data_IF_272394470404
#
_entry.id   IF_272394470404
#
_cell.length_a   1.000
_cell.length_b   1.000
_cell.length_c   1.000
_cell.angle_alpha   90.00
_cell.angle_beta   90.00
_cell.angle_gamma   90.00
#
_symmetry.space_group_name_H-M   'P 1'
#
loop_
_entity.id
_entity.type
_entity.pdbx_description
1 polymer ?
#
# COMPACT_ATOMS: atom_id res chain seq x y z
N UNK A 1 -1.47 28.27 22.59
CA UNK A 1 -1.22 29.73 21.55
C UNK A 1 -0.53 28.04 20.21
N UNK A 2 -1.26 27.99 19.45
CA UNK A 2 -0.92 27.15 17.83
C UNK A 2 -0.37 27.81 16.96
N UNK A 3 0.91 28.09 17.61
CA UNK A 3 1.91 28.70 16.29
C UNK A 3 3.45 28.50 16.38
N UNK A 4 3.93 27.83 15.45
CA UNK A 4 5.58 27.38 14.99
C UNK A 4 5.82 28.56 14.34
N UNK A 5 7.28 29.41 14.64
CA UNK A 5 7.86 30.43 13.72
C UNK A 5 7.94 29.66 12.09
N UNK A 6 7.59 30.69 11.24
CA UNK A 6 7.75 29.70 9.65
C UNK A 6 9.27 29.50 9.34
N UNK A 7 10.01 30.52 9.86
CA UNK A 7 11.74 30.00 9.86
C UNK A 7 11.95 28.92 10.10
N UNK A 8 11.47 28.64 11.58
CA UNK A 8 11.98 27.26 12.20
C UNK A 8 11.21 26.08 11.70
N UNK A 9 9.98 26.13 11.08
CA UNK A 9 9.10 25.23 10.26
C UNK A 9 9.72 25.07 9.23
N UNK A 10 10.22 26.13 8.14
CA UNK A 10 10.93 25.68 6.52
C UNK A 10 12.76 24.97 7.49
N UNK A 11 13.20 25.40 8.42
CA UNK A 11 14.74 24.65 8.54
C UNK A 11 14.44 23.10 9.41
N UNK A 12 13.57 22.99 9.84
CA UNK A 12 12.95 21.35 9.71
C UNK A 12 12.97 21.02 8.85
N UNK A 13 12.06 21.18 8.13
CA UNK A 13 11.16 20.72 6.59
C UNK A 13 12.37 20.68 6.24
N UNK A 14 13.00 21.34 5.79
CA UNK A 14 14.61 21.23 5.31
C UNK A 14 15.24 20.33 4.99
N UNK A 15 15.58 20.39 6.67
CA UNK A 15 16.82 19.01 7.16
C UNK A 15 15.96 18.02 7.05
N UNK A 16 15.12 17.43 7.23
CA UNK A 16 14.16 16.42 6.93
C UNK A 16 14.19 16.20 5.61
N UNK A 17 14.37 16.54 4.83
CA UNK A 17 14.16 16.56 2.94
C UNK A 17 15.62 16.15 3.29
N UNK A 18 16.62 16.61 3.69
CA UNK A 18 17.83 16.39 2.93
C UNK A 18 18.44 15.01 3.79
N UNK A 19 17.80 14.55 5.07
CA UNK A 19 18.17 13.58 5.77
C UNK A 19 17.40 12.42 4.47
N UNK A 20 16.30 11.97 4.39
CA UNK A 20 15.86 11.44 3.60
C UNK A 20 15.89 11.16 2.26
N UNK A 21 16.86 12.44 1.70
CA UNK A 21 16.85 12.19 0.10
C UNK A 21 18.57 11.32 0.20
N UNK A 22 18.75 12.06 1.28
CA UNK A 22 20.75 11.35 1.59
C UNK A 22 20.47 9.49 1.69
N UNK A 23 19.71 9.81 2.73
CA UNK A 23 19.42 7.98 3.32
C UNK A 23 18.93 7.19 1.93
N UNK A 24 17.78 7.63 1.25
CA UNK A 24 17.54 6.75 -0.40
C UNK A 24 18.49 7.00 -1.24
N UNK A 25 19.52 7.92 -1.14
CA UNK A 25 20.35 8.57 -2.37
C UNK A 25 21.60 6.88 -2.07
N UNK A 26 22.05 7.56 -0.84
CA UNK A 26 23.38 6.13 -0.32
C UNK A 26 23.18 4.96 -0.07
N UNK A 27 21.99 4.65 0.71
CA UNK A 27 21.35 3.48 1.05
C UNK A 27 20.23 2.67 0.56
N UNK A 28 20.05 2.96 -0.67
CA UNK A 28 18.80 2.64 -1.39
C UNK A 28 18.10 1.31 -0.79
N UNK A 29 19.01 0.19 -0.83
CA UNK A 29 18.55 -1.02 -0.54
C UNK A 29 18.09 -0.97 1.35
N UNK A 30 18.98 0.11 2.10
CA UNK A 30 17.91 -0.12 3.79
C UNK A 30 17.40 0.86 3.51
N UNK A 31 17.04 2.27 2.78
CA UNK A 31 16.07 2.53 2.64
C UNK A 31 14.52 2.16 2.49
N UNK A 32 14.41 1.25 0.91
CA UNK A 32 13.49 0.13 1.15
C UNK A 32 12.93 -0.73 1.75
N UNK A 33 13.84 -1.12 2.92
CA UNK A 33 13.74 -1.94 3.66
C UNK A 33 13.29 -1.25 4.67
N UNK A 34 13.61 0.08 5.54
CA UNK A 34 13.06 0.76 6.06
C UNK A 34 11.75 1.28 6.20
N UNK A 35 11.52 1.77 4.89
CA UNK A 35 10.33 2.15 3.96
C UNK A 35 9.20 1.06 4.43
N UNK A 36 9.78 -0.37 3.99
CA UNK A 36 8.76 -1.49 3.89
C UNK A 36 8.67 -1.60 5.81
N UNK A 37 9.19 -1.57 6.64
CA UNK A 37 9.15 -1.76 7.90
C UNK A 37 8.21 -0.83 8.54
N UNK A 38 8.82 0.42 8.07
CA UNK A 38 6.93 1.79 8.78
C UNK A 38 6.11 1.97 7.74
N UNK A 39 6.11 1.48 6.48
CA UNK A 39 4.83 0.78 5.99
C UNK A 39 3.69 0.21 7.08
N UNK A 40 3.12 0.81 7.39
CA UNK A 40 2.45 -0.26 8.93
C UNK A 40 2.20 -1.32 8.73
N UNK A 41 2.55 -1.92 9.57
CA UNK A 41 2.09 -3.47 9.76
C UNK A 41 1.32 -4.00 9.79
N UNK A 42 0.41 -3.11 9.67
CA UNK A 42 -1.58 -3.99 9.44
C UNK A 42 -1.36 -3.48 7.75
N UNK A 43 -0.57 -2.83 6.84
CA UNK A 43 -1.07 -2.90 5.59
C UNK A 43 -0.28 -4.09 5.26
N UNK A 44 1.12 -4.69 5.70
CA UNK A 44 1.76 -5.90 5.64
C UNK A 44 0.75 -6.65 6.04
N UNK A 45 -0.07 -6.97 6.93
CA UNK A 45 -0.49 -7.81 7.56
C UNK A 45 -2.02 -8.06 6.43
N UNK A 46 -2.40 -6.83 6.15
CA UNK A 46 -3.68 -6.98 5.17
C UNK A 46 -3.12 -7.36 3.58
N UNK A 47 -2.15 -7.31 3.24
CA UNK A 47 -1.59 -8.10 2.36
C UNK A 47 -1.38 -9.41 2.48
N UNK A 48 -0.72 -9.76 3.57
CA UNK A 48 -0.26 -11.35 3.85
C UNK A 48 -2.10 -11.83 3.49
N UNK A 49 -2.87 -11.04 4.30
CA UNK A 49 -4.38 -11.70 4.46
C UNK A 49 -5.14 -11.69 3.24
N UNK A 50 -4.90 -10.92 2.23
CA UNK A 50 -5.60 -10.65 0.74
C UNK A 50 -5.19 -11.68 -0.09
N UNK A 51 -3.79 -11.88 0.07
CA UNK A 51 -3.09 -13.07 -0.80
C UNK A 51 -3.31 -14.73 -0.18
N UNK A 52 -3.89 -14.66 1.13
CA UNK A 52 -4.33 -16.04 1.67
C UNK A 52 -5.62 -16.09 0.66
N UNK A 53 -6.61 -15.08 1.09
CA UNK A 53 -7.79 -15.47 0.37
C UNK A 53 -7.82 -15.60 -1.23
N UNK A 54 -6.85 -14.64 -1.75
CA UNK A 54 -6.71 -14.87 -3.23
C UNK A 54 -6.36 -16.64 -3.61
N UNK A 55 -5.45 -17.62 -3.21
CA UNK A 55 -4.79 -18.45 -3.34
C UNK A 55 -6.14 -19.58 -2.95
N UNK A 56 -6.68 -19.02 -2.05
CA UNK A 56 -8.16 -19.54 -1.53
C UNK A 56 -8.78 -19.98 -2.49
N UNK A 57 -9.44 -18.92 -3.24
CA UNK A 57 -10.67 -18.33 -4.17
C UNK A 57 -10.12 -19.00 -5.66
N UNK A 58 -8.52 -18.61 -5.77
CA UNK A 58 -8.06 -19.26 -6.88
C UNK A 58 -7.86 -21.30 -6.81
N UNK A 59 -7.92 -21.71 -5.73
CA UNK A 59 -7.89 -23.03 -5.35
C UNK A 59 -9.50 -23.38 -5.41
N UNK A 60 -10.19 -22.31 -4.96
CA UNK A 60 -11.96 -23.05 -5.11
C UNK A 60 -12.44 -22.91 -7.11
N UNK A 61 -11.84 -21.76 -7.43
CA UNK A 61 -11.63 -21.54 -9.06
C UNK A 61 -12.01 -22.56 -9.41
N UNK A 62 -10.53 -23.63 -9.32
CA UNK A 62 -10.16 -24.90 -10.23
C UNK A 62 -11.13 -25.88 -9.68
N UNK A 63 -11.49 -26.22 -8.23
CA UNK A 63 -12.63 -27.19 -7.92
C UNK A 63 -13.36 -27.32 -8.89
N UNK A 64 -14.27 -25.98 -8.81
CA UNK A 64 -15.77 -26.15 -8.95
C UNK A 64 -15.24 -26.14 -10.71
N UNK A 65 -14.17 -25.61 -11.16
CA UNK A 65 -14.09 -26.16 -12.70
C UNK A 65 -13.80 -27.92 -12.89
N UNK A 66 -13.37 -28.31 -12.30
CA UNK A 66 -13.24 -30.06 -12.17
C UNK A 66 -14.78 -30.54 -11.79
N UNK A 67 -15.63 -30.12 -11.07
CA UNK A 67 -16.62 -30.76 -10.50
C UNK A 67 -17.50 -30.14 -11.77
N UNK A 68 -17.48 -28.84 -12.69
CA UNK A 68 -18.59 -28.66 -14.02
C UNK A 68 -17.61 -29.77 -14.89
N UNK A 69 -16.44 -30.56 -15.04
CA UNK A 69 -15.96 -30.99 -16.12
C UNK A 69 -16.58 -32.44 -15.57
N UNK A 70 -16.95 -32.77 -14.70
CA UNK A 70 -17.54 -34.08 -14.00
C UNK A 70 -18.70 -34.07 -14.54
N UNK A 71 -19.60 -33.19 -14.42
CA UNK A 71 -21.18 -32.66 -14.32
C UNK A 71 -21.78 -33.15 -15.59
N UNK A 72 -20.64 -32.51 -16.74
CA UNK A 72 -21.06 -32.47 -18.02
C UNK A 72 -20.80 -33.73 -18.40
N UNK A 73 -19.67 -34.42 -17.97
CA UNK A 73 -19.18 -35.95 -18.44
C UNK A 73 -20.41 -36.83 -18.01
N UNK A 74 -20.90 -36.50 -16.54
CA UNK A 74 -22.04 -37.51 -16.21
C UNK A 74 -24.31 -37.48 -17.28
N UNK A 75 -23.68 -36.02 -17.89
CA UNK A 75 -25.10 -35.36 -18.18
C UNK A 75 -24.63 -36.08 -19.87
N UNK A 76 -23.67 -36.12 -20.35
CA UNK A 76 -23.45 -36.99 -22.07
C UNK A 76 -23.49 -38.24 -21.85
N UNK A 77 -22.94 -38.87 -20.40
CA UNK A 77 -23.43 -40.75 -20.44
C UNK A 77 -24.98 -41.15 -20.14
N UNK A 78 -26.02 -39.85 -19.61
CA UNK A 78 -26.90 -39.93 -19.22
C UNK A 78 -26.98 -40.35 -18.08
N UNK A 79 -26.40 -40.38 -17.16
CA UNK A 79 -26.29 -40.25 -16.11
C UNK A 79 -26.92 -39.40 -15.39
N UNK A 80 -27.19 -38.09 -15.75
CA UNK A 80 -28.69 -36.76 -15.05
C UNK A 80 -29.33 -36.65 -16.60
N UNK A 81 -30.42 -35.66 -16.22
CA UNK A 81 -31.27 -35.15 -17.30
C UNK A 81 -30.89 -34.08 -17.39
N UNK A 82 -31.15 -33.20 -18.58
CA UNK A 82 -31.01 -32.01 -18.93
C UNK A 82 -31.74 -30.51 -17.91
N UNK A 83 -32.23 -31.30 -17.50
CA UNK A 83 -33.25 -30.28 -16.13
C UNK A 83 -32.56 -30.59 -14.96
N UNK A 84 -31.66 -31.30 -14.86
CA UNK A 84 -31.19 -31.62 -13.63
C UNK A 84 -29.72 -30.62 -13.74
N UNK A 85 -28.89 -31.53 -15.06
CA UNK A 85 -28.05 -30.36 -15.56
C UNK A 85 -28.28 -29.06 -15.29
N UNK A 86 -29.22 -28.51 -15.65
CA UNK A 86 -29.35 -26.63 -16.12
C UNK A 86 -29.34 -26.67 -14.73
N UNK A 87 -30.22 -27.06 -13.63
CA UNK A 87 -30.45 -26.85 -12.42
C UNK A 87 -28.92 -26.87 -11.48
N UNK A 88 -28.11 -27.51 -11.60
CA UNK A 88 -26.61 -28.28 -11.29
C UNK A 88 -25.66 -26.84 -11.70
N UNK A 89 -25.52 -27.26 -12.96
CA UNK A 89 -24.54 -25.88 -14.29
C UNK A 89 -25.37 -24.68 -13.60
N UNK A 90 -26.13 -24.26 -13.45
CA UNK A 90 -26.40 -22.77 -12.75
C UNK A 90 -25.71 -22.26 -11.65
N UNK A 91 -25.83 -23.16 -10.97
CA UNK A 91 -25.01 -22.81 -9.11
C UNK A 91 -23.51 -22.92 -9.40
N UNK A 92 -22.92 -23.48 -10.21
CA UNK A 92 -21.71 -23.59 -10.16
C UNK A 92 -20.92 -22.55 -11.41
N UNK A 93 -21.58 -21.81 -12.20
CA UNK A 93 -21.45 -20.79 -12.57
C UNK A 93 -22.01 -19.80 -12.29
N UNK A 94 -22.96 -19.22 -11.31
CA UNK A 94 -22.90 -18.11 -10.46
C UNK A 94 -21.52 -18.11 -9.83
N UNK A 95 -21.14 -19.29 -8.82
CA UNK A 95 -20.18 -19.67 -8.02
C UNK A 95 -18.77 -19.12 -8.90
N UNK A 96 -18.76 -19.43 -10.32
CA UNK A 96 -17.41 -19.11 -10.95
C UNK A 96 -17.09 -17.51 -11.46
N UNK A 97 -18.60 -17.06 -11.31
CA UNK A 97 -18.53 -15.74 -11.34
C UNK A 97 -18.10 -14.76 -10.46
N UNK A 98 -18.99 -15.47 -9.18
CA UNK A 98 -18.41 -14.50 -7.91
C UNK A 98 -17.26 -14.55 -7.55
N UNK A 99 -16.13 -16.24 -7.91
CA UNK A 99 -14.94 -16.03 -7.80
C UNK A 99 -13.98 -15.71 -8.08
N UNK A 100 -13.80 -15.26 -9.58
CA UNK A 100 -13.52 -14.37 -10.81
C UNK A 100 -13.63 -13.07 -9.97
N UNK A 101 -15.07 -12.76 -9.95
CA UNK A 101 -14.77 -11.26 -9.69
C UNK A 101 -14.31 -10.74 -7.87
N UNK A 102 -14.36 -12.03 -6.90
CA UNK A 102 -13.60 -11.90 -6.05
C UNK A 102 -11.80 -11.73 -5.63
N UNK A 103 -11.69 -12.48 -6.79
CA UNK A 103 -10.21 -12.62 -7.22
C UNK A 103 -10.00 -11.37 -8.30
N UNK A 104 -10.33 -10.91 -8.99
CA UNK A 104 -10.23 -9.46 -9.68
C UNK A 104 -9.92 -8.23 -8.76
N UNK A 105 -11.43 -7.94 -7.65
CA UNK A 105 -11.21 -6.99 -6.44
C UNK A 105 -10.07 -7.20 -5.60
N UNK A 106 -9.50 -8.65 -5.01
CA UNK A 106 -8.33 -8.96 -4.30
C UNK A 106 -7.29 -8.87 -5.46
N UNK A 107 -6.98 -8.90 -6.40
CA UNK A 107 -5.81 -8.66 -7.23
C UNK A 107 -5.78 -6.63 -7.60
N UNK A 108 -6.70 -6.09 -7.46
CA UNK A 108 -7.01 -4.39 -7.56
C UNK A 108 -6.35 -4.21 -5.99
N UNK A 109 -7.07 -4.71 -4.86
CA UNK A 109 -6.97 -4.46 -4.05
C UNK A 109 -4.65 -4.59 -3.31
N UNK A 110 -4.65 -6.00 -4.00
CA UNK A 110 -3.30 -6.09 -3.84
C UNK A 110 -2.25 -4.93 -4.51
N UNK A 111 -2.90 -4.55 -5.50
CA UNK A 111 -2.12 -3.85 -6.61
C UNK A 111 -1.72 -2.28 -6.21
N UNK A 112 -3.25 -1.31 -5.43
CA UNK A 112 -3.41 -0.48 -4.21
C UNK A 112 -2.26 -0.66 -3.28
N UNK A 113 -2.37 -1.58 -2.55
CA UNK A 113 -1.45 -1.98 -1.37
C UNK A 113 0.16 -1.85 -1.56
N UNK A 114 0.60 -2.56 -2.78
CA UNK A 114 1.52 -2.58 -3.46
C UNK A 114 2.25 -1.68 -4.51
N UNK A 115 1.51 -0.60 -4.53
CA UNK A 115 2.14 1.02 -4.78
C UNK A 115 3.35 1.45 -4.33
N UNK A 116 3.51 0.85 -2.97
CA UNK A 116 4.72 1.21 -2.45
C UNK A 116 5.98 0.87 -2.58
N UNK A 117 6.15 -0.29 -3.36
CA UNK A 117 7.68 -0.85 -3.65
C UNK A 117 7.68 0.40 -4.97
N UNK A 118 6.84 0.60 -6.00
CA UNK A 118 6.92 1.40 -6.84
C UNK A 118 7.42 2.78 -6.60
N UNK A 119 6.31 3.10 -5.23
CA UNK A 119 6.83 4.33 -4.68
C UNK A 119 7.73 4.87 -4.39
N UNK A 120 8.65 3.91 -3.29
CA UNK A 120 10.18 4.21 -2.89
C UNK A 120 11.09 3.66 -3.89
N UNK A 121 10.52 3.28 -5.03
CA UNK A 121 11.92 3.61 -6.22
C UNK A 121 11.68 4.93 -6.90
N UNK A 122 10.16 5.24 -6.99
CA UNK A 122 10.25 6.86 -7.36
C UNK A 122 10.92 8.02 -6.38
N UNK A 123 10.33 7.76 -5.18
CA UNK A 123 11.54 8.37 -4.60
C UNK A 123 12.58 8.37 -4.28
N UNK A 124 13.53 7.63 -4.43
CA UNK A 124 15.04 7.41 -4.69
C UNK A 124 15.36 8.07 -6.00
N UNK A 125 14.57 7.96 -6.95
CA UNK A 125 15.09 8.80 -8.49
C UNK A 125 14.85 9.81 -8.08
N UNK A 126 13.83 10.64 -7.38
CA UNK A 126 13.59 11.94 -7.10
C UNK A 126 15.03 12.44 -6.29
N UNK A 127 15.55 11.55 -5.10
CA UNK A 127 16.72 12.24 -4.26
C UNK A 127 17.55 12.11 -5.09
N UNK A 128 17.85 10.93 -6.38
CA UNK A 128 18.73 11.27 -6.94
C UNK A 128 18.96 12.48 -7.86
N UNK A 129 18.07 12.49 -8.66
CA UNK A 129 17.78 14.36 -9.47
C UNK A 129 18.04 15.55 -8.45
N UNK A 130 17.05 15.71 -7.19
CA UNK A 130 17.99 16.65 -6.19
C UNK A 130 19.03 16.32 -5.10
N UNK A 131 20.24 16.73 -5.73
CA UNK A 131 21.37 16.02 -5.00
C UNK A 131 21.56 17.29 -4.37
N UNK A 132 21.28 18.53 -4.55
CA UNK A 132 22.06 19.63 -3.21
C UNK A 132 21.21 20.56 -2.87
N UNK A 133 19.70 19.98 -2.39
CA UNK A 133 19.02 21.01 -2.11
C UNK A 133 19.36 22.17 -0.90
N UNK A 134 19.70 23.19 -1.64
CA UNK A 134 20.64 24.47 -0.63
C UNK A 134 19.15 24.91 -0.06
N UNK A 135 17.74 25.01 -0.35
CA UNK A 135 16.66 25.99 0.30
C UNK A 135 15.40 25.33 -0.19
N UNK A 136 14.44 25.74 0.58
CA UNK A 136 13.09 24.83 0.50
C UNK A 136 12.43 25.24 -0.38
N UNK A 137 12.35 25.29 -1.87
CA UNK A 137 11.66 26.46 -2.90
C UNK A 137 10.37 25.45 -2.44
N UNK A 138 9.71 25.82 -3.07
CA UNK A 138 8.18 25.69 -3.54
C UNK A 138 7.93 24.67 -3.84
N UNK A 139 9.03 24.31 -5.10
CA UNK A 139 9.01 23.04 -6.20
C UNK A 139 9.49 21.60 -5.36
N UNK A 140 10.52 21.78 -4.51
CA UNK A 140 10.83 20.88 -3.58
C UNK A 140 10.13 20.45 -2.20
N UNK A 141 9.14 21.42 -2.04
CA UNK A 141 8.17 21.06 -0.90
C UNK A 141 7.11 20.20 -1.49
N UNK A 142 6.87 20.91 -2.64
CA UNK A 142 5.59 20.14 -3.63
C UNK A 142 6.28 18.37 -4.18
N UNK A 143 7.33 18.56 -4.16
CA UNK A 143 7.68 17.61 -5.04
C UNK A 143 8.20 16.29 -3.78
N UNK A 144 8.83 16.55 -2.71
CA UNK A 144 9.39 15.70 -1.16
C UNK A 144 8.20 15.54 -0.39
N UNK A 145 7.10 16.74 -0.19
CA UNK A 145 5.84 16.20 1.21
C UNK A 145 4.76 16.58 0.60
N UNK A 146 3.87 15.75 1.36
CA UNK A 146 2.46 15.58 0.84
C UNK A 146 1.91 16.59 1.96
N UNK A 147 2.57 16.13 3.26
CA UNK A 147 1.40 17.40 4.29
C UNK A 147 2.35 17.29 5.01
N UNK A 148 2.21 18.48 6.04
CA UNK A 148 3.11 18.48 7.56
C UNK A 148 1.77 18.86 8.69
N UNK A 149 2.06 18.17 9.27
CA UNK A 149 0.98 17.74 10.42
C UNK A 149 1.59 18.88 12.03
N UNK A 150 1.70 19.59 12.25
CA UNK A 150 1.82 20.50 13.68
C UNK A 150 1.05 20.41 15.29
N UNK A 151 1.44 19.59 15.62
CA UNK A 151 0.88 19.30 17.19
C UNK A 151 0.85 19.89 18.28
N UNK A 152 0.15 20.11 19.16
CA UNK A 152 0.23 21.32 20.42
C UNK A 152 1.38 21.12 20.86
N UNK A 153 1.55 22.50 22.15
CA UNK A 153 2.75 22.63 22.34
C UNK A 153 2.27 21.58 23.53
N UNK A 154 3.24 20.96 24.06
CA UNK A 154 3.18 20.03 25.43
C UNK A 154 4.48 20.63 26.21
N UNK A 155 3.97 20.49 27.34
CA UNK A 155 4.82 21.05 28.64
C UNK A 155 5.18 20.30 30.13
N UNK A 156 6.09 20.09 29.95
CA UNK A 156 6.71 19.03 30.93
C UNK A 156 6.53 19.50 32.24
N UNK A 157 7.05 18.84 33.25
CA UNK A 157 7.10 18.83 34.89
C UNK A 157 8.01 19.67 35.02
N UNK A 158 9.52 20.04 34.09
CA UNK A 158 10.65 20.73 34.61
C UNK A 158 10.36 22.04 33.75
N UNK A 159 9.09 22.10 33.18
CA UNK A 159 8.52 23.44 32.82
C UNK A 159 9.59 23.87 30.65
N UNK A 160 10.09 22.85 30.32
CA UNK A 160 10.28 22.67 28.98
C UNK A 160 8.90 22.55 27.88
N UNK A 161 9.19 22.96 26.93
CA UNK A 161 8.02 23.31 25.91
C UNK A 161 8.13 22.40 24.82
N UNK A 162 7.98 21.48 24.55
CA UNK A 162 8.05 20.15 22.97
C UNK A 162 6.73 20.92 22.32
N UNK A 163 7.01 20.76 20.76
CA UNK A 163 6.21 20.66 19.86
C UNK A 163 6.47 19.74 18.89
N UNK A 164 5.62 18.75 18.57
CA UNK A 164 5.70 17.76 17.73
C UNK A 164 5.28 18.44 16.39
N UNK A 165 6.04 17.36 15.09
CA UNK A 165 5.62 17.87 14.11
C UNK A 165 6.05 16.64 13.53
N UNK A 166 4.76 16.32 12.30
CA UNK A 166 5.11 15.13 11.30
C UNK A 166 5.43 15.66 10.02
N UNK A 167 5.88 15.16 9.39
CA UNK A 167 6.08 15.48 8.23
C UNK A 167 5.93 14.40 6.97
N UNK A 168 4.73 14.34 6.24
CA UNK A 168 4.38 12.97 5.09
C UNK A 168 5.06 13.14 3.96
N UNK A 169 6.35 12.61 3.90
CA UNK A 169 7.07 12.86 2.24
C UNK A 169 5.53 12.05 1.34
N UNK A 170 5.40 12.59 0.52
CA UNK A 170 5.55 11.91 -1.53
C UNK A 170 5.86 10.76 -1.57
N UNK A 171 5.18 9.85 -1.67
CA UNK A 171 5.47 8.62 -2.08
C UNK A 171 6.01 7.46 -0.78
N UNK A 172 5.95 7.69 0.38
CA UNK A 172 7.06 7.05 1.52
C UNK A 172 6.33 7.11 2.19
N UNK A 173 5.42 8.38 2.62
CA UNK A 173 4.59 8.31 3.84
C UNK A 173 5.37 8.92 5.22
N UNK A 174 5.51 8.79 6.12
CA UNK A 174 5.91 9.62 7.21
C UNK A 174 7.41 8.44 7.69
N UNK A 175 8.34 9.45 8.05
CA UNK A 175 9.55 8.93 8.27
C UNK A 175 10.30 8.89 9.94
N UNK A 176 9.81 8.38 10.32
CA UNK A 176 10.12 8.38 12.17
C UNK A 176 11.64 8.22 12.28
#
# INVERSE_FOLDING_TARGET
MHGIKESHLKEIVLHEIRNVTAFARERTDDFAEYISRESNTAAKKELSEANKKLKKSEKRLAEVGIIFRKLYEDHVLGTIDDDQFRMLSQGYTDEQNQLKAEISDLKHTMQELQSQTANTARFAALAKKYTDITELTQEILHTFVSRIEVHEKLKDDNGSITQEIDIYFTHIGIVK
#
